data_IF_244408246684
#
_entry.id   IF_244408246684
#
_cell.length_a   1.000
_cell.length_b   1.000
_cell.length_c   1.000
_cell.angle_alpha   90.00
_cell.angle_beta   90.00
_cell.angle_gamma   90.00
#
_symmetry.space_group_name_H-M   'P 1'
#
loop_
_entity.id
_entity.type
_entity.pdbx_description
1 polymer ?
#
# COMPACT_ATOMS: atom_id res chain seq x y z
N UNK A 1 -2.84 -6.00 -5.69
CA UNK A 1 -3.02 -6.79 -4.86
C UNK A 1 -1.57 -6.80 -3.63
N UNK A 2 -1.90 -6.51 -2.47
CA UNK A 2 -0.86 -6.59 -1.46
C UNK A 2 -0.80 -8.16 -0.68
N UNK A 3 -2.19 -9.03 -0.48
CA UNK A 3 -2.11 -9.95 -0.08
C UNK A 3 -3.08 -10.93 -0.98
N UNK A 4 -1.87 -11.83 -2.13
CA UNK A 4 -2.99 -12.50 -2.98
C UNK A 4 -2.89 -13.91 -2.37
N UNK A 5 -4.32 -14.74 -2.34
CA UNK A 5 -4.73 -15.69 -2.13
C UNK A 5 -3.42 -17.05 -2.21
N UNK A 6 -2.66 -16.80 -3.74
CA UNK A 6 -1.36 -17.68 -4.12
C UNK A 6 -0.57 -16.90 -4.50
N UNK A 7 0.58 -17.90 -3.93
CA UNK A 7 2.08 -17.07 -4.56
C UNK A 7 2.68 -17.05 -5.98
N UNK A 8 1.92 -17.52 -6.37
CA UNK A 8 1.91 -17.91 -8.07
C UNK A 8 0.67 -18.62 -8.43
N UNK A 9 0.01 -18.20 -9.58
CA UNK A 9 0.43 -17.39 -10.72
C UNK A 9 0.25 -15.55 -10.08
N UNK A 10 0.94 -14.85 -10.29
CA UNK A 10 0.74 -13.32 -10.27
C UNK A 10 -0.38 -13.06 -10.35
N UNK A 11 -1.09 -11.96 -9.73
CA UNK A 11 -2.76 -11.45 -9.58
C UNK A 11 -3.30 -10.86 -10.83
N UNK A 12 -2.16 -10.52 -11.67
CA UNK A 12 -3.12 -9.75 -12.66
C UNK A 12 -2.94 -10.81 -13.87
N UNK A 13 -2.82 -11.66 -13.49
CA UNK A 13 -2.23 -12.76 -14.50
C UNK A 13 -3.85 -13.58 -14.09
N UNK A 14 -3.56 -13.50 -13.14
CA UNK A 14 -5.49 -14.01 -12.52
C UNK A 14 -6.35 -13.40 -13.07
N UNK A 15 -6.24 -12.48 -13.39
CA UNK A 15 -7.34 -11.15 -13.65
C UNK A 15 -7.83 -11.12 -14.95
N UNK A 16 -6.59 -11.39 -15.87
CA UNK A 16 -6.42 -11.32 -16.98
C UNK A 16 -7.21 -13.14 -17.69
N UNK A 17 -7.07 -13.78 -16.76
CA UNK A 17 -7.48 -14.42 -16.95
C UNK A 17 -9.15 -14.87 -16.60
N UNK A 18 -9.69 -14.52 -15.72
CA UNK A 18 -11.18 -14.41 -15.00
C UNK A 18 -11.68 -13.86 -16.18
N UNK A 19 -10.78 -12.27 -16.66
CA UNK A 19 -11.52 -11.62 -17.93
C UNK A 19 -11.72 -11.98 -19.10
N UNK A 20 -11.19 -13.42 -19.63
CA UNK A 20 -11.13 -14.35 -20.94
C UNK A 20 -10.61 -13.09 -21.90
N UNK A 21 -9.50 -12.35 -21.74
CA UNK A 21 -8.93 -11.10 -22.62
C UNK A 21 -7.70 -12.18 -23.35
N UNK A 22 -7.63 -11.95 -24.78
CA UNK A 22 -6.96 -12.31 -25.56
C UNK A 22 -5.51 -11.97 -25.30
N UNK A 23 -4.58 -12.67 -25.30
CA UNK A 23 -2.80 -12.63 -25.23
C UNK A 23 -2.64 -11.22 -24.52
N UNK A 24 -2.05 -10.98 -23.83
CA UNK A 24 -1.31 -9.02 -23.64
C UNK A 24 -0.43 -9.26 -22.82
N UNK A 25 0.52 -8.53 -22.34
CA UNK A 25 1.25 -8.40 -21.32
C UNK A 25 0.78 -7.82 -19.81
N UNK A 26 0.62 -8.87 -19.10
CA UNK A 26 0.24 -9.04 -17.46
C UNK A 26 1.45 -8.88 -16.67
N UNK A 27 1.35 -7.63 -15.53
CA UNK A 27 2.04 -7.64 -14.76
C UNK A 27 1.99 -7.62 -13.18
N UNK A 28 2.24 -7.97 -12.76
CA UNK A 28 2.02 -8.24 -11.07
C UNK A 28 2.37 -7.23 -10.44
N UNK A 29 2.38 -5.98 -9.74
CA UNK A 29 3.28 -5.57 -8.51
C UNK A 29 3.06 -5.37 -7.18
N UNK A 30 3.72 -5.67 -6.08
CA UNK A 30 3.81 -6.05 -5.13
C UNK A 30 3.86 -4.37 -4.18
N UNK A 31 3.71 -4.26 -3.00
CA UNK A 31 4.37 -3.32 -1.94
C UNK A 31 3.28 -2.71 -0.82
N UNK A 32 2.57 -3.54 -0.41
CA UNK A 32 1.59 -2.86 0.50
C UNK A 32 0.48 -1.70 -0.36
N UNK A 33 0.23 -0.80 0.17
CA UNK A 33 -0.68 0.14 -0.15
C UNK A 33 -0.01 1.19 -1.34
N UNK A 34 1.00 0.83 -1.60
CA UNK A 34 1.44 1.25 -2.58
C UNK A 34 1.73 0.23 -3.97
N UNK A 35 1.39 -1.19 -4.24
CA UNK A 35 1.07 -2.27 -5.04
C UNK A 35 0.19 -1.08 -5.83
N UNK A 36 -0.92 -0.75 -6.05
CA UNK A 36 -1.82 -0.16 -7.10
C UNK A 36 -1.17 1.06 -7.79
N UNK A 37 -0.84 2.23 -7.20
CA UNK A 37 0.39 3.34 -7.87
C UNK A 37 1.34 2.60 -8.29
N UNK A 38 2.25 1.62 -7.80
CA UNK A 38 3.10 0.89 -8.88
C UNK A 38 2.96 0.36 -10.09
N UNK A 39 1.62 -0.22 -10.35
CA UNK A 39 0.62 -0.71 -11.30
C UNK A 39 0.47 0.51 -12.41
N UNK A 40 -0.34 1.23 -11.64
CA UNK A 40 -0.20 2.39 -12.51
C UNK A 40 0.79 3.29 -12.95
N UNK A 41 1.92 3.34 -12.40
CA UNK A 41 3.52 3.66 -12.44
C UNK A 41 4.20 2.86 -14.17
N UNK A 42 3.67 1.82 -13.81
CA UNK A 42 4.33 0.50 -14.81
C UNK A 42 3.32 0.46 -15.97
N UNK A 43 1.77 0.97 -16.02
CA UNK A 43 1.11 1.24 -17.34
C UNK A 43 1.25 2.69 -18.22
N UNK A 44 1.70 3.46 -16.96
CA UNK A 44 2.00 5.11 -17.32
C UNK A 44 3.18 4.84 -18.54
N UNK A 45 4.07 4.41 -17.64
CA UNK A 45 5.40 4.43 -18.42
C UNK A 45 5.21 3.22 -20.07
N UNK A 46 4.57 2.65 -20.08
CA UNK A 46 4.32 1.55 -21.07
C UNK A 46 3.67 2.50 -22.13
N UNK A 47 2.89 3.33 -21.73
CA UNK A 47 1.94 3.89 -22.70
C UNK A 47 2.88 5.01 -23.37
N UNK A 48 3.05 5.69 -22.01
CA UNK A 48 4.33 6.83 -22.92
C UNK A 48 5.72 6.56 -23.74
N UNK A 49 5.95 5.55 -23.25
CA UNK A 49 7.35 5.49 -23.68
C UNK A 49 6.47 4.26 -25.63
N UNK A 50 5.28 4.13 -25.78
CA UNK A 50 4.94 3.58 -26.91
C UNK A 50 5.10 2.69 -26.85
N UNK A 51 5.49 1.68 -25.77
CA UNK A 51 5.40 0.09 -25.82
C UNK A 51 4.09 -0.55 -25.83
N UNK A 52 3.21 0.02 -25.39
CA UNK A 52 1.68 -0.43 -25.66
C UNK A 52 0.71 1.00 -25.70
N UNK A 53 -0.77 1.05 -27.25
CA UNK A 53 -0.97 1.66 -27.29
C UNK A 53 -2.10 2.42 -25.97
N UNK A 54 -2.45 1.13 -25.31
CA UNK A 54 -3.12 1.62 -23.61
C UNK A 54 -2.72 0.60 -22.78
N UNK A 55 -3.15 0.68 -21.50
CA UNK A 55 -3.15 -0.31 -20.46
C UNK A 55 -4.16 0.17 -19.60
N UNK A 56 -4.54 -1.50 -18.16
CA UNK A 56 -5.18 -0.99 -17.37
C UNK A 56 -4.64 -1.18 -15.97
N UNK A 57 -4.48 -0.43 -15.20
CA UNK A 57 -4.01 -0.42 -13.87
C UNK A 57 -4.99 -0.46 -12.88
N UNK A 58 -4.92 -1.96 -12.25
CA UNK A 58 -6.01 -2.40 -11.52
C UNK A 58 -5.11 -2.45 -10.07
N UNK A 59 -6.00 -2.24 -9.17
CA UNK A 59 -6.03 -2.11 -7.95
C UNK A 59 -6.66 -3.37 -6.84
N UNK A 60 -6.96 -4.02 -6.59
CA UNK A 60 -7.73 -4.98 -5.52
C UNK A 60 -6.73 -5.92 -3.99
N UNK A 61 -8.11 -5.66 -3.15
CA UNK A 61 -7.61 -6.07 -2.07
C UNK A 61 -8.82 -6.53 -1.24
N UNK A 62 -9.21 -8.33 -1.28
CA UNK A 62 -9.89 -8.53 -0.32
C UNK A 62 -9.52 -8.80 1.28
N UNK A 63 -9.26 -7.61 1.92
CA UNK A 63 -8.87 -7.87 3.25
C UNK A 63 -9.71 -8.66 4.30
N UNK A 64 -10.86 -8.50 4.25
CA UNK A 64 -11.94 -9.81 5.37
C UNK A 64 -11.50 -11.07 5.09
N UNK A 65 -11.04 -11.46 4.13
CA UNK A 65 -10.00 -13.23 3.96
C UNK A 65 -9.19 -13.43 4.90
N UNK A 66 -7.86 -12.06 4.81
CA UNK A 66 -6.75 -12.71 6.17
C UNK A 66 -7.34 -11.93 7.38
N UNK A 67 -8.40 -11.05 7.81
CA UNK A 67 -8.81 -10.91 8.96
C UNK A 67 -9.96 -11.35 9.88
N UNK A 68 -10.31 -12.96 9.27
CA UNK A 68 -10.75 -13.57 10.59
C UNK A 68 -10.34 -14.18 11.49
N UNK A 69 -11.37 -14.37 12.55
CA UNK A 69 -11.04 -14.15 13.57
C UNK A 69 -9.54 -15.72 13.90
N UNK A 70 -10.02 -16.35 13.09
CA UNK A 70 -9.12 -17.86 12.76
C UNK A 70 -7.99 -17.24 12.87
N UNK A 71 -7.43 -16.36 11.97
CA UNK A 71 -5.87 -15.69 11.72
C UNK A 71 -5.32 -14.90 12.87
N UNK A 72 -6.15 -14.40 13.98
CA UNK A 72 -5.94 -13.82 15.03
C UNK A 72 -5.93 -14.60 16.05
N UNK A 73 -6.43 -15.70 15.98
CA UNK A 73 -6.97 -16.44 17.60
C UNK A 73 -5.44 -16.70 18.41
N UNK A 74 -4.78 -17.03 17.46
CA UNK A 74 -3.42 -17.60 18.21
C UNK A 74 -2.28 -16.57 18.41
N UNK A 75 -2.68 -15.13 18.21
CA UNK A 75 -1.76 -14.15 18.75
C UNK A 75 -2.32 -13.76 20.66
N UNK A 76 -3.03 -14.75 21.04
CA UNK A 76 -3.85 -14.72 21.92
C UNK A 76 -3.34 -16.32 22.90
N UNK A 77 -2.30 -16.06 22.99
CA UNK A 77 -1.89 -17.43 24.15
C UNK A 77 -2.74 -17.49 25.15
N UNK A 78 -4.35 -17.27 25.02
CA UNK A 78 -5.22 -17.40 26.26
C UNK A 78 -5.61 -15.97 26.80
N UNK A 79 -6.94 -15.92 27.47
CA UNK A 79 -6.82 -14.65 27.87
C UNK A 79 -6.13 -14.14 28.87
N UNK A 80 -5.18 -14.79 29.59
CA UNK A 80 -4.40 -13.96 30.43
C UNK A 80 -3.29 -13.17 29.73
N UNK A 81 -2.76 -13.84 28.96
CA UNK A 81 -1.80 -12.91 27.59
C UNK A 81 -2.41 -11.53 27.33
N UNK A 82 -3.68 -11.66 27.20
CA UNK A 82 -4.96 -9.93 26.95
C UNK A 82 -4.81 -9.28 27.72
N UNK A 83 -5.11 -9.81 28.97
CA UNK A 83 -5.69 -9.36 30.56
C UNK A 83 -3.71 -8.62 31.25
N UNK A 84 -2.56 -9.15 30.44
CA UNK A 84 -1.62 -8.53 30.94
C UNK A 84 -0.43 -7.91 29.97
N UNK A 85 -0.92 -8.18 28.65
CA UNK A 85 -0.28 -7.21 27.54
C UNK A 85 -1.78 -6.77 26.64
N UNK A 86 -2.27 -5.55 27.06
CA UNK A 86 -3.63 -5.52 26.25
C UNK A 86 -3.08 -4.85 25.15
N UNK A 87 -1.83 -4.51 24.69
CA UNK A 87 -1.43 -3.68 23.64
C UNK A 87 -1.87 -4.37 22.44
N UNK A 88 -0.73 -5.77 22.70
CA UNK A 88 -1.29 -6.94 21.55
C UNK A 88 -2.85 -7.00 21.01
N UNK A 89 -3.79 -7.12 21.69
CA UNK A 89 -4.77 -7.03 20.69
C UNK A 89 -4.89 -5.72 20.04
N UNK A 90 -4.78 -4.21 20.11
CA UNK A 90 -4.80 -3.52 19.62
C UNK A 90 -3.90 -3.77 18.39
N UNK A 91 -2.87 -4.02 18.44
CA UNK A 91 -1.52 -4.14 17.48
C UNK A 91 -2.54 -5.16 16.27
N UNK A 92 -3.12 -5.46 16.50
CA UNK A 92 -4.23 -6.76 15.82
C UNK A 92 -5.25 -6.28 15.27
N UNK A 93 -6.23 -5.09 16.22
CA UNK A 93 -7.38 -4.75 16.04
C UNK A 93 -7.26 -3.58 14.97
N UNK A 94 -6.17 -2.28 14.95
CA UNK A 94 -5.86 -1.03 14.13
C UNK A 94 -5.85 -1.83 13.09
N UNK A 95 -5.57 -3.03 12.37
CA UNK A 95 -5.79 -3.36 11.11
C UNK A 95 -6.85 -3.72 10.34
N UNK A 96 -7.42 -4.23 11.35
CA UNK A 96 -9.05 -4.33 11.04
C UNK A 96 -10.02 -3.35 11.04
N UNK A 97 -10.25 -1.97 11.73
CA UNK A 97 -10.28 -0.94 11.69
C UNK A 97 -10.01 -0.08 10.35
N UNK A 98 -8.91 -0.42 10.22
CA UNK A 98 -8.67 1.07 8.38
C UNK A 98 -8.30 -0.21 7.25
N UNK A 99 -8.31 -1.72 7.22
CA UNK A 99 -8.61 -2.12 5.82
C UNK A 99 -9.30 -2.63 5.67
N UNK A 100 -9.78 -2.24 4.21
CA UNK A 100 -11.59 -2.92 3.94
C UNK A 100 -11.54 -3.57 2.09
N UNK A 101 -12.19 -4.28 1.92
CA UNK A 101 -12.30 -5.01 0.83
C UNK A 101 -12.70 -3.97 -0.30
N UNK A 102 -11.87 -4.01 -1.16
CA UNK A 102 -12.06 -3.03 -2.41
C UNK A 102 -11.41 -3.29 -3.52
N UNK A 103 -11.69 -2.92 -4.59
CA UNK A 103 -11.42 -2.93 -6.11
C UNK A 103 -11.04 -1.74 -6.63
N UNK A 104 -10.35 -1.29 -7.61
CA UNK A 104 -10.61 -0.25 -8.89
C UNK A 104 -9.54 -0.45 -9.91
N UNK A 105 -9.66 0.36 -11.21
CA UNK A 105 -9.09 0.17 -12.23
C UNK A 105 -9.24 1.42 -13.10
N UNK A 106 -7.95 1.50 -13.48
CA UNK A 106 -7.89 2.82 -14.32
C UNK A 106 -7.28 2.87 -16.02
N UNK A 107 -8.38 3.08 -16.97
CA UNK A 107 -7.39 3.38 -18.28
C UNK A 107 -6.67 3.91 -18.70
N UNK A 108 -5.32 3.70 -19.17
CA UNK A 108 -4.73 4.66 -19.81
C UNK A 108 -4.54 4.84 -21.40
N UNK A 109 -4.53 5.60 -22.16
CA UNK A 109 -4.10 5.87 -23.56
C UNK A 109 -3.46 6.91 -23.74
N UNK A 110 -2.69 6.79 -25.25
CA UNK A 110 -2.03 8.53 -25.62
C UNK A 110 -2.89 9.15 -25.79
N UNK A 111 -4.27 8.47 -26.18
CA UNK A 111 -5.41 9.60 -27.20
C UNK A 111 -6.42 10.10 -25.53
N UNK A 112 -6.82 11.37 -25.99
CA UNK A 112 -7.95 11.82 -25.36
C UNK A 112 -8.89 11.16 -25.33
N UNK A 113 -9.80 10.82 -24.40
CA UNK A 113 -11.65 10.61 -25.15
C UNK A 113 -12.48 11.37 -25.95
N UNK A 114 -13.05 10.90 -26.36
CA UNK A 114 -13.98 11.68 -27.64
C UNK A 114 -15.12 12.45 -26.54
N UNK A 115 -15.85 11.89 -26.13
CA UNK A 115 -16.63 12.17 -25.30
C UNK A 115 -16.47 12.36 -23.76
N UNK A 116 -16.48 13.02 -22.95
CA UNK A 116 -16.29 12.91 -21.39
C UNK A 116 -15.32 13.53 -20.51
N UNK A 117 -14.94 13.03 -19.50
CA UNK A 117 -13.31 13.71 -18.67
C UNK A 117 -12.65 12.98 -19.04
N UNK A 118 -11.61 13.36 -19.53
CA UNK A 118 -10.06 12.59 -19.48
C UNK A 118 -9.45 13.58 -18.48
N UNK A 119 -8.59 12.91 -18.04
CA UNK A 119 -7.41 13.66 -17.16
C UNK A 119 -5.77 13.16 -17.79
N UNK A 120 -4.91 13.84 -18.21
CA UNK A 120 -3.58 13.92 -18.10
C UNK A 120 -2.71 13.17 -17.21
N UNK A 121 -1.97 12.27 -17.25
CA UNK A 121 -1.10 12.36 -16.18
C UNK A 121 0.19 12.63 -16.46
N UNK A 122 0.25 13.55 -16.01
CA UNK A 122 1.79 14.56 -16.28
C UNK A 122 2.73 14.15 -15.33
N UNK A 123 2.73 13.47 -14.10
CA UNK A 123 3.83 12.45 -13.96
C UNK A 123 3.37 11.33 -13.02
N UNK A 124 4.00 10.26 -11.93
CA UNK A 124 4.09 9.74 -11.36
C UNK A 124 5.28 9.29 -10.66
N UNK A 125 5.31 9.78 -9.42
CA UNK A 125 6.57 9.39 -8.92
C UNK A 125 6.25 8.31 -7.50
N UNK A 126 7.59 7.61 -6.94
CA UNK A 126 7.73 6.70 -6.27
C UNK A 126 8.96 6.94 -5.41
N UNK A 127 8.95 7.36 -4.16
CA UNK A 127 10.02 7.99 -3.08
C UNK A 127 9.80 6.33 -2.34
N UNK A 128 11.29 5.79 -1.89
CA UNK A 128 11.38 4.60 -1.00
C UNK A 128 12.32 5.40 -0.03
N UNK A 129 12.18 4.71 1.53
CA UNK A 129 12.95 5.05 2.47
C UNK A 129 13.38 4.25 3.50
N UNK A 130 13.36 2.54 2.20
CA UNK A 130 13.40 1.24 2.88
C UNK A 130 15.23 1.19 3.44
N UNK A 131 16.06 1.60 2.55
CA UNK A 131 17.43 2.34 3.18
C UNK A 131 17.37 2.33 4.14
N UNK A 132 16.56 3.76 5.03
CA UNK A 132 16.90 4.23 6.55
C UNK A 132 15.83 4.16 7.38
N UNK A 133 14.93 3.27 7.36
CA UNK A 133 13.64 3.07 8.01
C UNK A 133 13.62 1.27 8.57
N UNK A 134 13.14 1.11 9.44
CA UNK A 134 12.89 -0.18 9.38
C UNK A 134 11.50 -0.28 8.85
N UNK A 135 10.97 -1.79 8.53
CA UNK A 135 9.91 -2.48 8.23
C UNK A 135 8.66 -1.80 9.33
N UNK A 136 8.07 -0.89 8.60
CA UNK A 136 6.72 -0.79 9.27
C UNK A 136 5.63 -1.48 8.88
N UNK A 137 5.24 -2.31 7.59
CA UNK A 137 4.10 -3.02 7.73
C UNK A 137 4.57 -4.38 6.92
N UNK A 138 4.04 -5.19 7.27
CA UNK A 138 4.87 -6.57 6.86
C UNK A 138 3.68 -7.72 7.10
N UNK A 139 4.30 -8.61 6.50
CA UNK A 139 3.59 -10.11 6.25
C UNK A 139 3.73 -11.15 5.44
N UNK A 140 3.90 -12.21 6.28
CA UNK A 140 4.73 -13.16 5.81
C UNK A 140 6.21 -13.70 6.67
N UNK A 141 5.97 -12.96 7.73
CA UNK A 141 7.48 -12.92 8.39
C UNK A 141 7.16 -12.63 10.15
N UNK A 142 8.35 -12.20 10.49
CA UNK A 142 8.65 -11.86 12.01
C UNK A 142 10.07 -10.98 12.11
N UNK A 143 9.14 -9.74 12.72
CA UNK A 143 10.08 -8.21 13.01
C UNK A 143 10.70 -8.44 14.29
N UNK A 144 12.01 -9.09 14.37
CA UNK A 144 12.62 -9.10 15.18
C UNK A 144 12.66 -7.58 16.18
N UNK A 145 13.58 -7.60 17.79
CA UNK A 145 13.95 -6.72 18.76
C UNK A 145 14.71 -5.57 17.96
N UNK A 146 15.60 -6.20 16.63
CA UNK A 146 16.87 -5.39 15.85
C UNK A 146 15.96 -4.85 14.95
N UNK A 147 14.72 -4.48 14.52
CA UNK A 147 14.07 -4.12 13.58
C UNK A 147 13.99 -5.27 12.27
N UNK A 148 14.95 -6.26 12.07
CA UNK A 148 15.56 -7.02 10.99
C UNK A 148 14.24 -7.90 10.69
N UNK A 149 13.39 -8.35 9.70
CA UNK A 149 12.64 -9.39 9.18
C UNK A 149 13.33 -10.24 8.54
N UNK A 150 12.50 -11.51 9.61
CA UNK A 150 12.69 -13.10 8.94
C UNK A 150 11.28 -13.34 8.58
N UNK A 151 11.60 -13.79 7.23
CA UNK A 151 10.55 -14.15 6.67
C UNK A 151 10.45 -15.63 6.84
N UNK A 152 9.02 -16.30 6.33
CA UNK A 152 8.20 -17.53 6.65
C UNK A 152 9.03 -18.56 6.69
N UNK A 153 9.87 -18.59 5.47
CA UNK A 153 10.50 -19.78 5.11
C UNK A 153 12.33 -19.70 5.65
N UNK A 154 12.72 -19.03 6.71
CA UNK A 154 13.50 -18.77 7.83
C UNK A 154 13.78 -19.35 8.91
N UNK A 155 12.39 -19.58 9.46
CA UNK A 155 12.36 -19.55 10.89
C UNK A 155 11.73 -21.22 10.77
N UNK A 156 13.18 -21.80 11.63
CA UNK A 156 13.40 -22.56 12.03
C UNK A 156 12.23 -23.81 12.06
N UNK A 157 11.42 -23.30 13.11
CA UNK A 157 9.95 -24.17 13.27
C UNK A 157 8.66 -24.38 12.49
N UNK A 158 8.75 -24.56 11.27
CA UNK A 158 7.61 -25.41 10.38
C UNK A 158 6.41 -25.74 11.68
N UNK A 159 5.73 -24.99 12.17
CA UNK A 159 4.68 -25.74 13.18
C UNK A 159 3.51 -24.76 12.56
N UNK A 160 2.69 -26.30 11.91
CA UNK A 160 1.67 -25.83 10.70
C UNK A 160 0.59 -25.22 11.77
N UNK A 161 0.17 -24.81 12.89
CA UNK A 161 -0.58 -24.48 13.86
C UNK A 161 -0.05 -23.05 13.87
N UNK A 162 1.02 -22.55 13.66
CA UNK A 162 1.62 -21.10 14.18
C UNK A 162 2.02 -20.73 12.60
N UNK A 163 1.85 -21.24 11.59
CA UNK A 163 1.52 -20.46 9.63
C UNK A 163 0.34 -19.74 10.14
N UNK A 164 -0.90 -19.47 10.33
CA UNK A 164 -1.69 -18.45 10.02
C UNK A 164 -1.35 -17.13 10.41
N UNK A 165 -0.76 -17.47 11.38
CA UNK A 165 -0.19 -15.54 12.31
C UNK A 165 1.44 -15.31 11.22
N UNK A 166 1.93 -15.72 11.04
CA UNK A 166 3.07 -15.52 9.90
C UNK A 166 2.50 -14.82 8.46
N UNK A 167 1.46 -15.41 8.46
CA UNK A 167 0.48 -14.69 7.10
C UNK A 167 -0.02 -13.35 7.51
N UNK A 168 -0.50 -13.29 9.34
CA UNK A 168 -1.33 -12.49 9.29
C UNK A 168 -0.27 -11.00 8.89
N UNK A 169 -1.31 -9.62 8.44
CA UNK A 169 -0.70 -8.48 8.29
C UNK A 169 -0.43 -7.73 9.44
N UNK A 170 0.83 -7.38 9.44
CA UNK A 170 1.21 -6.56 10.98
C UNK A 170 1.50 -5.20 10.76
N UNK A 171 1.55 -4.20 11.61
CA UNK A 171 1.54 -2.49 11.15
C UNK A 171 2.44 -2.71 12.81
N UNK A 172 3.77 -1.92 12.69
CA UNK A 172 4.29 -1.07 13.42
C UNK A 172 3.40 0.45 13.80
N UNK A 173 2.57 0.14 14.76
CA UNK A 173 1.81 1.66 15.05
C UNK A 173 3.02 2.88 15.94
N UNK A 174 3.96 2.24 16.42
CA UNK A 174 4.97 3.52 16.91
C UNK A 174 5.11 4.28 15.80
N UNK A 175 6.36 2.92 14.83
CA UNK A 175 6.82 3.79 14.02
C UNK A 175 6.54 4.67 12.96
N UNK A 176 5.14 4.00 12.68
CA UNK A 176 3.67 4.64 11.88
C UNK A 176 3.96 6.28 12.27
N UNK A 177 3.23 6.25 13.59
CA UNK A 177 2.82 7.29 14.11
C UNK A 177 4.43 8.53 14.09
N UNK A 178 5.57 8.55 13.80
CA UNK A 178 6.59 9.15 14.22
C UNK A 178 7.02 9.17 12.71
N UNK A 179 6.94 8.57 11.77
CA UNK A 179 8.22 8.89 10.79
C UNK A 179 6.83 8.91 9.27
N UNK A 180 4.98 8.63 9.36
CA UNK A 180 4.55 8.49 8.28
C UNK A 180 4.12 10.62 7.73
N UNK A 181 3.93 11.15 8.99
CA UNK A 181 4.06 12.56 8.21
C UNK A 181 5.55 13.09 7.86
N UNK A 182 6.49 12.82 8.67
CA UNK A 182 8.06 13.57 8.09
C UNK A 182 8.45 12.66 6.76
N UNK A 183 8.10 11.92 6.35
CA UNK A 183 8.60 11.05 5.31
C UNK A 183 7.01 11.84 4.04
N UNK A 184 6.15 11.76 4.30
CA UNK A 184 5.72 12.48 3.59
C UNK A 184 5.75 13.65 2.73
N UNK A 185 6.37 14.50 3.97
CA UNK A 185 6.84 15.97 3.77
C UNK A 185 7.78 16.14 3.20
N UNK A 186 8.93 15.01 3.11
CA UNK A 186 10.08 14.92 2.65
C UNK A 186 9.86 14.20 1.43
N UNK A 187 9.26 13.62 0.93
CA UNK A 187 9.30 12.90 -0.29
C UNK A 187 8.12 14.20 -0.88
N UNK A 188 7.08 14.86 -0.44
CA UNK A 188 6.42 15.67 -1.24
C UNK A 188 7.42 17.06 -1.70
N UNK A 189 8.06 17.40 -0.95
CA UNK A 189 9.16 18.37 -0.72
C UNK A 189 9.92 18.50 -1.99
N UNK A 190 10.65 16.92 -2.50
CA UNK A 190 11.28 16.64 -3.51
C UNK A 190 10.29 16.73 -4.87
N UNK A 191 9.06 15.88 -4.50
CA UNK A 191 8.08 16.28 -5.74
C UNK A 191 8.03 17.60 -6.07
N UNK A 192 7.93 18.81 -5.44
CA UNK A 192 7.58 19.96 -5.18
C UNK A 192 8.92 20.66 -5.75
N UNK A 193 9.90 20.11 -5.50
CA UNK A 193 11.38 20.48 -6.30
C UNK A 193 11.15 20.00 -7.70
N UNK A 194 11.08 19.08 -7.90
CA UNK A 194 11.89 18.05 -8.99
C UNK A 194 10.74 18.72 -10.24
N UNK A 195 8.99 18.75 -9.69
CA UNK A 195 8.12 19.39 -10.99
C UNK A 195 8.00 20.66 -10.90
N UNK A 196 8.77 21.80 -10.28
CA UNK A 196 8.48 22.88 -9.18
C UNK A 196 6.76 23.55 -9.49
N UNK A 197 6.37 22.52 -8.65
CA UNK A 197 5.21 22.83 -8.33
C UNK A 197 4.75 24.03 -7.31
N UNK A 198 3.64 24.83 -7.43
CA UNK A 198 3.44 26.27 -6.68
C UNK A 198 1.90 25.14 -6.16
N UNK A 199 2.04 25.65 -4.73
CA UNK A 199 0.32 25.74 -4.30
C UNK A 199 -1.13 25.50 -4.95
N UNK A 200 -0.72 27.14 -5.79
CA UNK A 200 -1.79 27.53 -6.68
C UNK A 200 -2.14 27.08 -7.98
N UNK A 201 -0.95 26.00 -8.20
CA UNK A 201 -1.65 24.76 -9.29
C UNK A 201 -2.28 23.81 -9.10
N UNK A 202 -2.59 23.74 -7.67
CA UNK A 202 -3.57 22.43 -7.43
C UNK A 202 -4.97 22.99 -6.67
N UNK A 203 -5.43 22.39 -8.06
CA UNK A 203 -7.42 22.49 -7.28
C UNK A 203 -7.41 21.35 -6.61
N UNK A 204 -7.10 19.97 -6.73
CA UNK A 204 -7.47 19.75 -6.17
C UNK A 204 -6.74 18.49 -5.58
N UNK A 205 -6.45 18.26 -4.26
CA UNK A 205 -5.26 17.57 -2.98
C UNK A 205 -6.03 16.16 -3.20
N UNK A 206 -5.68 15.25 -3.17
CA UNK A 206 -6.67 13.79 -2.70
C UNK A 206 -5.58 12.82 -1.92
N UNK A 207 -5.16 12.95 -0.64
CA UNK A 207 -4.02 11.72 0.06
C UNK A 207 -4.75 10.73 0.41
N UNK A 208 -4.09 9.87 0.10
CA UNK A 208 -4.02 8.45 0.68
C UNK A 208 -3.84 8.41 2.21
N UNK A 209 -4.56 8.56 3.58
CA UNK A 209 -3.87 8.12 4.93
C UNK A 209 -5.06 7.42 5.60
N UNK A 210 -4.32 6.63 6.66
CA UNK A 210 -5.20 5.27 6.84
C UNK A 210 -5.99 5.67 8.33
N UNK A 211 -5.96 7.03 8.58
CA UNK A 211 -6.75 7.54 9.67
C UNK A 211 -6.76 8.95 9.72
N UNK A 212 -8.19 9.48 9.50
CA UNK A 212 -8.34 10.62 9.93
C UNK A 212 -7.75 11.65 11.07
N UNK A 213 -7.10 10.90 12.20
CA UNK A 213 -6.47 11.35 12.57
C UNK A 213 -4.84 11.73 12.24
N UNK A 214 -4.74 11.29 10.81
CA UNK A 214 -2.98 12.04 10.46
C UNK A 214 -3.75 13.20 9.49
N UNK A 215 -5.08 13.64 9.23
CA UNK A 215 -5.39 14.78 8.64
C UNK A 215 -4.45 15.76 9.14
N UNK A 216 -5.01 16.86 10.32
CA UNK A 216 -4.43 17.73 10.51
C UNK A 216 -2.62 17.34 10.80
N UNK A 217 -2.11 16.68 10.77
CA UNK A 217 -0.72 16.56 11.11
C UNK A 217 -0.05 16.60 9.34
N UNK A 218 -0.56 16.03 8.68
CA UNK A 218 -0.16 16.44 6.93
C UNK A 218 -0.18 17.85 6.87
N UNK A 219 -1.66 18.46 6.73
CA UNK A 219 -2.06 19.69 6.95
C UNK A 219 -1.04 20.92 7.48
N UNK A 220 -0.48 20.45 8.66
CA UNK A 220 0.37 21.26 9.28
C UNK A 220 1.98 20.80 8.52
N UNK A 221 2.04 19.36 8.16
CA UNK A 221 3.55 19.34 7.61
C UNK A 221 3.48 19.67 6.19
N UNK A 222 2.20 19.89 5.90
CA UNK A 222 2.36 20.72 4.57
C UNK A 222 2.50 22.11 4.56
N UNK A 223 1.94 22.79 5.29
CA UNK A 223 2.29 24.14 5.58
C UNK A 223 4.10 24.31 6.10
N UNK A 224 4.26 23.52 7.01
CA UNK A 224 6.09 23.77 7.15
C UNK A 224 6.61 23.78 6.68
N UNK A 225 6.52 22.61 5.13
CA UNK A 225 7.27 23.05 3.95
C UNK A 225 6.78 23.95 2.85
N UNK A 226 6.11 24.94 2.99
CA UNK A 226 5.89 25.96 2.30
C UNK A 226 4.91 25.28 1.27
N UNK A 227 4.33 24.14 1.24
CA UNK A 227 2.97 23.70 0.20
C UNK A 227 2.12 23.84 0.78
N UNK A 228 0.86 24.82 0.73
CA UNK A 228 -0.34 24.73 1.53
C UNK A 228 -1.07 24.60 0.30
N UNK A 229 -1.90 23.92 0.03
CA UNK A 229 -3.20 23.63 -0.72
C UNK A 229 -4.27 23.97 0.13
N UNK A 230 -4.99 24.25 -0.95
CA UNK A 230 -6.49 24.64 -0.19
C UNK A 230 -7.62 23.18 0.01
N UNK A 231 -8.15 23.79 1.22
CA UNK A 231 -9.13 22.43 1.98
C UNK A 231 -9.49 22.11 1.09
#
# INVERSE_FOLDING_TARGET
TTSPDLLFPGHALMVQGELGIQACEAVTTAGICLSGITAFKYAFMSVAAGLASNAVATGSELASSYMRAQFLTPFYDGVTDLETRPVRAFDADFLRWMLSDGAGAVFLSTGKRKDGLSLKVAWVDVISYAGVLETCMYGGGVKRADGSIVGWRQTEAFEPEAMPHRFSVRQDIKLLDVEIVRTMGEALAQVVQKHRLHPDMVDWFLPHYSSAYFRPKFYDEMKRIGFEVPD
#
